data_IF_797317979125
#
_entry.id   IF_797317979125
#
_cell.length_a   1.000
_cell.length_b   1.000
_cell.length_c   1.000
_cell.angle_alpha   90.00
_cell.angle_beta   90.00
_cell.angle_gamma   90.00
#
_symmetry.space_group_name_H-M   'P 1'
#
loop_
_entity.id
_entity.type
_entity.pdbx_description
1 polymer ?
#
# COMPACT_ATOMS: atom_id res chain seq x y z
N UNK A 1 0.45 -28.07 6.94
CA UNK A 1 1.46 -27.73 6.58
C UNK A 1 1.78 -27.53 4.66
N UNK A 2 1.63 -26.16 4.60
CA UNK A 2 1.46 -26.17 2.68
C UNK A 2 3.05 -25.57 2.68
N UNK A 3 3.56 -26.37 1.70
CA UNK A 3 4.80 -25.96 1.33
C UNK A 3 4.37 -25.00 0.31
N UNK A 4 5.60 -23.63 0.80
CA UNK A 4 5.19 -22.38 -0.08
C UNK A 4 5.75 -22.74 -1.01
N UNK A 5 4.87 -22.72 -2.59
CA UNK A 5 5.48 -22.94 -4.13
C UNK A 5 7.27 -22.16 -3.98
N UNK A 6 7.28 -22.98 -5.43
CA UNK A 6 9.14 -22.57 -4.67
C UNK A 6 8.87 -21.24 -5.27
N UNK A 7 7.58 -20.77 -6.22
CA UNK A 7 7.13 -19.01 -6.77
C UNK A 7 6.34 -18.29 -5.69
N UNK A 8 6.08 -19.19 -4.38
CA UNK A 8 5.98 -17.91 -3.39
C UNK A 8 7.25 -17.83 -2.87
N UNK A 9 8.27 -18.60 -2.77
CA UNK A 9 9.53 -18.25 -1.99
C UNK A 9 10.43 -17.48 -2.38
N UNK A 10 10.20 -17.54 -3.55
CA UNK A 10 11.82 -16.74 -4.48
C UNK A 10 10.92 -14.95 -4.48
N UNK A 11 9.50 -15.18 -4.66
CA UNK A 11 8.70 -13.69 -4.65
C UNK A 11 9.38 -13.43 -3.25
N UNK A 12 8.40 -14.15 -1.77
CA UNK A 12 9.28 -14.11 -0.49
C UNK A 12 10.65 -13.67 -0.59
N UNK A 13 11.62 -13.95 -0.71
CA UNK A 13 13.04 -13.61 -0.81
C UNK A 13 13.47 -12.32 -1.50
N UNK A 14 12.27 -12.40 -3.11
CA UNK A 14 13.02 -10.94 -3.93
C UNK A 14 12.65 -10.01 -3.13
N UNK A 15 11.30 -9.59 -2.50
CA UNK A 15 10.59 -8.66 -1.90
C UNK A 15 10.45 -8.47 -0.45
N UNK A 16 11.39 -9.24 0.30
CA UNK A 16 11.67 -8.93 1.55
C UNK A 16 13.31 -8.35 1.50
N UNK A 17 13.90 -8.46 0.35
CA UNK A 17 15.15 -7.53 0.21
C UNK A 17 15.03 -6.60 0.44
N UNK A 18 15.13 -5.58 1.52
CA UNK A 18 15.56 -4.41 2.19
C UNK A 18 15.66 -3.54 1.06
N UNK A 19 16.45 -3.85 -0.07
CA UNK A 19 16.52 -2.77 -1.26
C UNK A 19 14.97 -2.26 -1.96
N UNK A 20 14.07 -3.49 -1.81
CA UNK A 20 12.86 -2.87 -2.40
C UNK A 20 11.90 -1.71 -2.13
N UNK A 21 11.60 -2.30 -0.70
CA UNK A 21 10.96 -0.80 0.06
C UNK A 21 11.78 0.39 0.56
N UNK A 22 13.09 0.21 -0.10
CA UNK A 22 13.92 1.57 -0.16
C UNK A 22 14.12 1.91 -1.22
N UNK A 23 13.72 1.71 -2.80
CA UNK A 23 14.37 1.91 -3.74
C UNK A 23 12.88 2.10 -4.85
N UNK A 24 11.65 1.47 -4.27
CA UNK A 24 10.37 2.83 -4.52
C UNK A 24 10.82 3.75 -3.73
N UNK A 25 11.86 3.99 -3.21
CA UNK A 25 12.27 5.07 -2.07
C UNK A 25 12.82 6.10 -3.02
N UNK A 26 14.34 5.43 -3.57
CA UNK A 26 15.56 5.88 -4.38
C UNK A 26 15.34 5.48 -6.15
N UNK A 27 14.31 5.36 -6.58
CA UNK A 27 14.57 4.88 -8.28
C UNK A 27 13.71 6.36 -8.32
N UNK A 28 12.84 6.91 -7.72
CA UNK A 28 12.28 8.03 -7.46
C UNK A 28 13.41 9.36 -6.95
N UNK A 29 14.50 8.93 -7.09
CA UNK A 29 15.63 10.05 -7.06
C UNK A 29 16.34 9.98 -8.43
N UNK A 30 16.05 9.11 -9.38
CA UNK A 30 16.66 9.13 -11.22
C UNK A 30 15.48 9.78 -11.84
N UNK A 31 14.17 9.36 -11.27
CA UNK A 31 12.81 10.37 -12.01
C UNK A 31 12.73 11.91 -11.07
N UNK A 32 13.64 12.48 -10.03
CA UNK A 32 13.30 13.58 -9.60
C UNK A 32 13.44 15.17 -10.12
N UNK A 33 13.73 14.54 -11.70
CA UNK A 33 14.23 15.79 -12.31
C UNK A 33 12.81 16.98 -12.96
N UNK A 34 11.71 16.12 -12.82
CA UNK A 34 10.59 16.64 -13.01
C UNK A 34 9.61 16.71 -12.56
N UNK A 35 9.36 17.49 -11.54
CA UNK A 35 7.96 18.34 -10.92
C UNK A 35 6.89 16.71 -10.19
N UNK A 36 7.10 15.46 -9.89
CA UNK A 36 6.32 14.98 -9.06
C UNK A 36 7.71 14.51 -7.70
N UNK A 37 7.69 15.33 -6.50
CA UNK A 37 8.54 14.79 -5.77
C UNK A 37 8.61 13.68 -5.62
N UNK A 38 9.43 12.90 -4.52
CA UNK A 38 10.01 11.68 -4.10
C UNK A 38 9.05 11.78 -2.85
N UNK A 39 8.17 12.54 -2.65
CA UNK A 39 7.31 12.64 -1.31
C UNK A 39 5.85 11.49 -1.43
N UNK A 40 5.58 11.03 -2.51
CA UNK A 40 4.30 10.54 -2.43
C UNK A 40 4.23 8.66 -2.81
N UNK A 41 4.98 7.98 -1.37
CA UNK A 41 5.07 6.34 -1.43
C UNK A 41 4.30 5.83 -0.73
N UNK A 42 4.08 4.56 -0.95
CA UNK A 42 2.85 4.10 -0.02
C UNK A 42 3.74 4.16 1.44
N UNK A 43 4.86 4.03 1.58
CA UNK A 43 5.42 4.42 2.71
C UNK A 43 4.97 5.97 3.57
N UNK A 44 4.19 7.00 3.14
CA UNK A 44 4.55 8.58 3.16
C UNK A 44 3.02 8.72 4.03
N UNK A 45 2.26 7.81 3.09
CA UNK A 45 1.09 8.25 3.74
C UNK A 45 0.53 6.71 5.19
N UNK A 46 1.60 6.26 5.42
CA UNK A 46 1.04 4.78 5.81
C UNK A 46 2.62 4.66 7.11
N UNK A 47 1.86 4.77 8.77
CA UNK A 47 3.00 4.74 9.10
C UNK A 47 4.40 3.62 8.94
N UNK A 48 5.50 3.87 9.26
CA UNK A 48 6.91 3.46 9.15
C UNK A 48 6.74 1.94 9.78
N UNK A 49 7.72 1.19 8.97
CA UNK A 49 7.73 -0.06 9.89
C UNK A 49 8.46 0.00 11.56
N UNK A 50 7.68 -0.06 12.68
CA UNK A 50 8.15 -0.21 13.65
C UNK A 50 7.59 1.29 14.60
N UNK A 51 6.85 1.85 13.72
CA UNK A 51 5.79 3.40 14.19
C UNK A 51 4.20 3.23 14.25
N UNK A 52 4.03 2.14 15.03
CA UNK A 52 2.51 2.24 15.02
C UNK A 52 1.56 3.32 14.73
N UNK A 53 1.87 4.78 14.56
CA UNK A 53 0.91 5.93 14.97
C UNK A 53 0.76 6.23 13.43
N UNK A 54 -0.34 6.37 13.06
CA UNK A 54 -0.70 7.26 11.82
C UNK A 54 -0.37 8.88 12.15
N UNK A 55 -0.05 9.37 11.50
CA UNK A 55 0.45 10.79 11.25
C UNK A 55 -1.00 11.83 11.65
N UNK A 56 -1.29 12.32 12.62
CA UNK A 56 -2.62 12.75 12.54
C UNK A 56 -3.05 14.15 11.50
N UNK A 57 -3.90 13.69 10.92
CA UNK A 57 -4.41 14.46 10.12
C UNK A 57 -4.57 16.26 10.53
N UNK A 58 -4.53 17.08 10.39
CA UNK A 58 -5.32 18.67 10.97
C UNK A 58 -5.73 19.05 10.15
N UNK A 59 -6.75 20.00 10.72
CA UNK A 59 -7.79 20.79 9.68
C UNK A 59 -7.13 22.09 9.09
N UNK A 60 -5.65 22.11 9.43
CA UNK A 60 -4.39 23.06 9.09
C UNK A 60 -4.14 22.92 7.58
N UNK A 61 -4.37 21.51 7.47
CA UNK A 61 -3.55 20.54 5.89
C UNK A 61 -4.73 20.74 4.70
N UNK A 62 -6.24 21.21 5.13
CA UNK A 62 -7.32 21.26 4.25
C UNK A 62 -7.66 22.74 3.87
N UNK A 63 -6.33 23.65 4.42
CA UNK A 63 -6.69 25.17 4.28
C UNK A 63 -5.83 25.50 3.24
N UNK A 64 -4.83 24.86 2.47
CA UNK A 64 -4.12 25.07 1.95
C UNK A 64 -3.59 24.42 0.44
N UNK A 65 -4.02 24.89 -0.59
CA UNK A 65 -4.00 24.55 -2.38
C UNK A 65 -2.97 24.46 -2.91
N UNK A 66 -2.64 23.16 -3.56
CA UNK A 66 -1.49 22.09 -4.21
C UNK A 66 -1.24 20.87 -4.34
N UNK A 67 -0.39 20.64 -4.96
CA UNK A 67 0.08 18.94 -4.98
C UNK A 67 0.59 18.89 -3.83
N UNK A 68 1.19 19.18 -2.74
CA UNK A 68 2.03 19.22 -1.49
C UNK A 68 0.46 18.98 -0.15
N UNK A 69 -1.19 19.65 -0.60
CA UNK A 69 -1.62 19.73 0.37
C UNK A 69 -3.40 18.82 -0.06
N UNK A 70 -2.95 17.60 -0.93
CA UNK A 70 -3.98 16.59 -0.99
C UNK A 70 -3.76 15.75 0.10
N UNK A 71 -5.47 15.59 0.45
CA UNK A 71 -5.33 14.78 1.63
C UNK A 71 -6.39 13.82 1.25
N UNK A 72 -5.92 12.22 1.31
CA UNK A 72 -6.99 10.88 1.02
C UNK A 72 -8.26 11.11 1.56
N UNK A 73 -9.15 10.73 1.07
CA UNK A 73 -10.54 10.82 1.27
C UNK A 73 -11.28 9.96 2.58
N UNK A 74 -10.16 9.12 3.13
CA UNK A 74 -10.20 8.90 4.75
C UNK A 74 -9.00 8.67 5.67
N UNK A 75 -8.93 8.32 6.53
CA UNK A 75 -7.54 7.86 6.98
C UNK A 75 -6.92 6.19 6.86
N UNK A 76 -5.62 6.56 6.39
CA UNK A 76 -4.84 5.33 5.78
C UNK A 76 -5.01 3.77 6.81
N UNK A 77 -5.38 2.81 6.23
CA UNK A 77 -5.52 2.13 7.01
C UNK A 77 -4.19 1.21 6.89
N UNK A 78 -4.09 0.07 8.27
CA UNK A 78 -2.64 -0.62 8.17
C UNK A 78 -2.77 -1.26 7.33
N UNK A 79 -1.24 -1.61 6.72
CA UNK A 79 -1.06 -2.77 6.12
C UNK A 79 -0.61 -4.13 6.53
N UNK A 80 -0.35 -3.70 7.79
CA UNK A 80 0.58 -5.27 8.97
C UNK A 80 -1.25 -6.32 8.75
N UNK A 81 -0.58 -7.72 8.24
CA UNK A 81 -2.27 -8.59 8.08
C UNK A 81 -3.42 -8.25 7.38
N UNK A 82 -3.16 -7.00 6.39
CA UNK A 82 -4.21 -6.84 5.58
C UNK A 82 -4.26 -7.91 4.42
N UNK A 83 -3.07 -8.53 4.07
CA UNK A 83 -3.18 -9.11 3.23
C UNK A 83 -4.11 -11.11 3.08
N UNK A 84 -4.05 -11.06 4.53
CA UNK A 84 -4.90 -11.91 5.58
C UNK A 84 -6.61 -11.97 4.89
N UNK A 85 -7.20 -10.77 4.44
CA UNK A 85 -8.38 -10.89 4.49
C UNK A 85 -8.68 -11.37 3.34
N UNK A 86 -10.30 -11.82 3.22
CA UNK A 86 -10.28 -12.54 1.93
C UNK A 86 -10.76 -12.17 0.81
N UNK A 87 -10.92 -12.29 -0.48
CA UNK A 87 -12.08 -12.17 -1.25
C UNK A 87 -13.01 -11.69 -0.67
N UNK A 88 -14.02 -10.56 -0.89
CA UNK A 88 -15.10 -10.07 -0.93
C UNK A 88 -15.97 -11.33 -1.72
N UNK A 89 -16.38 -11.98 -0.51
CA UNK A 89 -18.11 -12.40 -0.22
C UNK A 89 -19.08 -12.37 0.36
N UNK A 90 -20.39 -13.35 -0.05
CA UNK A 90 -21.72 -12.62 0.42
C UNK A 90 -21.27 -14.14 1.16
N UNK A 91 -21.79 -14.28 2.63
CA UNK A 91 -22.48 -15.36 3.27
C UNK A 91 -23.78 -15.72 3.54
N UNK A 92 -24.38 -16.57 2.96
CA UNK A 92 -25.64 -16.39 2.59
C UNK A 92 -26.73 -17.44 4.42
N UNK A 93 -25.75 -17.83 4.95
CA UNK A 93 -26.21 -18.26 6.41
C UNK A 93 -26.43 -17.23 7.19
N UNK A 94 -25.24 -16.39 7.22
CA UNK A 94 -25.51 -15.31 8.23
C UNK A 94 -26.33 -13.93 7.24
N UNK A 95 -26.46 -14.27 5.93
CA UNK A 95 -27.29 -12.81 5.15
C UNK A 95 -26.14 -11.44 5.18
N UNK A 96 -24.87 -11.74 5.42
CA UNK A 96 -23.73 -10.58 5.23
C UNK A 96 -22.46 -11.10 4.21
N UNK A 97 -21.40 -9.49 4.15
CA UNK A 97 -20.80 -9.46 3.35
C UNK A 97 -19.48 -10.06 4.49
N UNK A 98 -18.88 -10.43 3.77
CA UNK A 98 -17.35 -10.49 4.42
C UNK A 98 -16.14 -10.29 3.55
N UNK A 99 -14.97 -9.70 3.53
CA UNK A 99 -13.99 -9.33 3.13
C UNK A 99 -14.15 -8.55 2.43
N UNK A 100 -12.81 -8.41 1.39
CA UNK A 100 -12.39 -7.34 0.98
C UNK A 100 -11.20 -6.49 1.51
N UNK A 101 -10.97 -5.17 0.76
CA UNK A 101 -10.23 -4.48 1.49
C UNK A 101 -10.32 -2.76 1.05
N UNK A 102 -10.33 -2.05 1.72
CA UNK A 102 -10.29 -0.44 2.27
C UNK A 102 -11.36 -0.74 3.30
N UNK A 103 -11.86 0.57 3.63
CA UNK A 103 -12.70 0.43 4.65
C UNK A 103 -13.98 -0.05 4.26
N UNK A 104 -14.42 0.61 3.15
CA UNK A 104 -16.04 0.08 2.10
C UNK A 104 -15.57 -1.46 0.96
N UNK A 105 -14.75 -1.92 1.63
CA UNK A 105 -14.41 -3.46 0.43
C UNK A 105 -14.53 -3.56 -0.49
N UNK A 106 -14.19 -2.04 -1.10
CA UNK A 106 -14.30 -1.47 -2.77
C UNK A 106 -13.14 -2.79 -3.38
N UNK A 107 -12.32 -3.00 -3.19
CA UNK A 107 -11.33 -3.69 -3.34
C UNK A 107 -11.74 -5.26 -3.20
N UNK A 108 -12.29 -6.02 -3.94
CA UNK A 108 -13.10 -7.22 -3.74
C UNK A 108 -12.20 -8.33 -3.50
N UNK A 109 -11.09 -8.16 -4.51
CA UNK A 109 -10.10 -9.23 -4.57
C UNK A 109 -10.67 -10.28 -5.59
N UNK A 110 -11.49 -10.22 -6.40
CA UNK A 110 -12.12 -10.92 -7.38
C UNK A 110 -11.41 -11.14 -8.72
N UNK A 111 -10.67 -9.95 -9.26
CA UNK A 111 -9.87 -9.93 -10.29
C UNK A 111 -8.23 -11.02 -9.99
N UNK A 112 -7.97 -10.20 -8.76
CA UNK A 112 -6.33 -10.84 -8.66
C UNK A 112 -6.40 -12.09 -7.42
N UNK A 113 -7.61 -12.22 -7.27
CA UNK A 113 -7.75 -13.99 -6.28
C UNK A 113 -7.01 -13.47 -4.72
N UNK A 114 -6.96 -11.47 -4.45
CA UNK A 114 -5.84 -10.91 -3.49
C UNK A 114 -7.21 -9.83 -3.51
N UNK A 115 -7.32 -9.24 -2.24
CA UNK A 115 -8.41 -7.85 -1.87
C UNK A 115 -7.19 -7.06 -1.53
N UNK A 116 -5.87 -7.24 -1.23
CA UNK A 116 -4.86 -6.86 -1.03
C UNK A 116 -4.19 -6.34 -2.37
N UNK A 117 -3.80 -7.52 -3.12
CA UNK A 117 -3.49 -6.81 -4.77
C UNK A 117 -3.97 -5.70 -5.22
N UNK A 118 -5.62 -5.74 -5.06
CA UNK A 118 -6.67 -4.89 -6.05
C UNK A 118 -6.47 -3.43 -5.12
N UNK A 119 -6.15 -3.36 -3.51
CA UNK A 119 -6.21 -2.55 -2.55
C UNK A 119 -4.56 -1.94 -3.34
N UNK A 120 -3.59 -2.57 -3.32
CA UNK A 120 -2.44 -1.81 -3.83
C UNK A 120 -2.84 -0.77 -5.01
N UNK A 121 -3.76 -1.46 -6.50
CA UNK A 121 -3.99 -0.68 -7.80
C UNK A 121 -4.35 0.61 -7.36
N UNK A 122 -5.10 1.03 -6.00
CA UNK A 122 -6.03 2.33 -6.03
C UNK A 122 -5.05 3.42 -6.01
N UNK A 123 -4.29 3.36 -5.22
CA UNK A 123 -3.43 4.77 -4.68
C UNK A 123 -2.66 5.10 -5.93
N UNK A 124 -2.28 4.22 -6.58
CA UNK A 124 -1.06 4.91 -7.81
C UNK A 124 -1.52 5.67 -8.66
N UNK A 125 -3.06 5.37 -8.87
CA UNK A 125 -4.03 6.31 -10.30
C UNK A 125 -4.66 7.17 -9.49
N UNK A 126 -5.22 7.71 -7.90
CA UNK A 126 -6.37 8.55 -7.59
C UNK A 126 -5.19 9.72 -7.56
N UNK A 127 -6.16 10.83 -7.97
CA UNK A 127 -5.33 12.08 -7.84
C UNK A 127 -5.00 12.83 -6.48
N UNK A 128 -5.74 12.31 -5.44
CA UNK A 128 -5.66 13.10 -4.04
C UNK A 128 -4.30 12.03 -3.58
N UNK A 129 -4.22 11.08 -4.11
CA UNK A 129 -2.96 10.25 -3.79
C UNK A 129 -1.50 10.27 -4.19
N UNK A 130 -0.95 8.82 -4.62
CA UNK A 130 -0.03 9.35 -5.78
C UNK A 130 -0.09 9.75 -7.20
N UNK A 131 -1.75 9.91 -7.51
CA UNK A 131 -1.93 10.98 -8.97
C UNK A 131 -0.92 10.38 -10.59
N UNK A 132 -0.64 9.35 -10.72
CA UNK A 132 -0.29 9.09 -11.27
C UNK A 132 -1.29 8.88 -12.99
N UNK A 133 -1.49 9.47 -13.67
CA UNK A 133 -2.57 9.54 -15.03
C UNK A 133 -3.01 8.53 -15.82
N UNK A 134 -2.09 7.56 -15.55
CA UNK A 134 -2.69 6.04 -16.37
C UNK A 134 -1.40 4.86 -15.69
N UNK A 135 -2.03 4.14 -15.74
CA UNK A 135 -2.07 2.74 -14.89
C UNK A 135 -0.69 2.53 -15.57
N UNK A 136 -0.55 2.44 -16.98
CA UNK A 136 0.85 2.25 -17.76
C UNK A 136 1.73 2.78 -17.68
N UNK A 137 1.43 3.96 -16.53
CA UNK A 137 2.81 4.55 -16.01
C UNK A 137 3.60 3.79 -15.16
N UNK A 138 2.90 2.70 -14.60
CA UNK A 138 3.53 2.07 -13.77
C UNK A 138 4.61 1.07 -14.11
N UNK A 139 3.77 0.41 -15.29
CA UNK A 139 4.72 -0.53 -16.35
C UNK A 139 5.96 0.06 -16.92
N UNK A 140 5.78 1.63 -17.39
CA UNK A 140 6.92 2.47 -17.53
C UNK A 140 7.99 2.74 -16.58
N UNK A 141 7.59 2.99 -15.38
CA UNK A 141 8.39 3.03 -14.76
C UNK A 141 9.03 1.53 -14.06
N UNK A 142 8.44 0.83 -13.77
CA UNK A 142 8.72 -0.44 -13.80
C UNK A 142 10.26 -1.12 -14.88
N UNK A 143 9.77 -0.84 -16.15
CA UNK A 143 10.50 -0.90 -17.15
C UNK A 143 11.73 0.28 -17.09
N UNK A 144 11.77 0.93 -16.92
CA UNK A 144 13.40 1.96 -16.32
C UNK A 144 13.75 1.65 -15.23
N UNK A 145 13.78 0.95 -13.76
CA UNK A 145 13.70 0.68 -13.00
C UNK A 145 15.05 -0.35 -12.64
N UNK A 146 15.39 -0.35 -11.57
CA UNK A 146 16.48 -1.02 -11.11
C UNK A 146 15.93 -2.46 -10.99
N UNK A 147 14.75 -2.81 -10.43
CA UNK A 147 13.76 -3.90 -10.27
C UNK A 147 13.78 -4.74 -12.03
N UNK A 148 13.65 -4.02 -12.73
CA UNK A 148 13.15 -4.53 -14.35
C UNK A 148 13.56 -6.36 -14.04
N UNK A 149 14.99 -6.28 -13.85
CA UNK A 149 15.42 -8.19 -13.82
C UNK A 149 14.56 -8.90 -13.05
N UNK A 150 14.26 -8.25 -11.61
CA UNK A 150 14.10 -9.08 -10.46
C UNK A 150 12.59 -9.24 -11.06
N UNK A 151 11.51 -8.69 -11.51
CA UNK A 151 10.32 -8.33 -11.97
C UNK A 151 9.90 -9.45 -13.05
N UNK A 152 10.88 -9.41 -13.92
CA UNK A 152 10.99 -10.24 -14.87
C UNK A 152 11.45 -11.74 -14.68
N UNK A 153 12.30 -12.16 -13.46
CA UNK A 153 12.76 -13.06 -13.14
C UNK A 153 11.28 -13.91 -12.02
N UNK A 154 10.02 -13.37 -12.23
CA UNK A 154 9.22 -13.37 -10.79
C UNK A 154 7.97 -13.63 -11.90
N UNK A 155 7.92 -12.70 -12.63
CA UNK A 155 6.37 -12.87 -13.81
C UNK A 155 7.03 -13.27 -14.93
N UNK A 156 7.81 -13.56 -15.41
CA UNK A 156 8.64 -14.22 -16.61
C UNK A 156 9.51 -13.32 -17.86
N UNK A 157 10.24 -13.73 -18.04
CA UNK A 157 11.62 -12.52 -18.76
C UNK A 157 10.55 -12.09 -20.11
N UNK A 158 10.85 -10.98 -20.24
CA UNK A 158 10.04 -9.88 -21.74
C UNK A 158 8.74 -9.37 -20.97
N UNK A 159 8.47 -9.71 -19.21
CA UNK A 159 6.98 -9.17 -18.86
C UNK A 159 7.13 -7.83 -18.73
N UNK A 160 8.04 -7.24 -19.45
CA UNK A 160 8.31 -5.82 -19.30
C UNK A 160 8.36 -4.82 -21.11
N UNK A 161 8.38 -5.44 -21.58
CA UNK A 161 8.77 -6.04 -23.02
C UNK A 161 7.40 -4.68 -23.78
N UNK A 162 7.43 -3.47 -23.46
CA UNK A 162 6.41 -3.14 -24.10
C UNK A 162 6.71 -1.33 -24.89
N UNK A 163 6.20 -1.36 -25.93
CA UNK A 163 6.51 -0.68 -26.63
C UNK A 163 5.77 0.59 -26.13
N UNK A 164 6.59 2.03 -25.53
CA UNK A 164 6.19 2.90 -25.17
C UNK A 164 6.13 4.64 -26.11
N UNK A 165 5.09 5.04 -26.52
CA UNK A 165 5.47 6.08 -27.35
C UNK A 165 6.58 7.42 -26.38
N UNK A 166 7.11 7.96 -26.97
CA UNK A 166 8.42 9.21 -26.25
C UNK A 166 7.93 10.16 -26.06
N UNK A 167 6.63 10.30 -25.65
CA UNK A 167 5.68 11.27 -25.02
C UNK A 167 5.31 10.66 -23.51
N UNK A 168 5.51 9.42 -23.17
CA UNK A 168 5.29 8.69 -22.31
C UNK A 168 5.80 8.85 -20.58
N UNK A 169 6.87 9.68 -20.90
CA UNK A 169 7.93 10.06 -19.89
C UNK A 169 7.00 11.57 -19.42
N UNK A 170 7.04 12.49 -20.21
CA UNK A 170 5.76 14.10 -19.77
C UNK A 170 4.63 13.54 -19.46
N UNK A 171 4.14 12.36 -20.23
CA UNK A 171 2.52 12.00 -19.57
C UNK A 171 2.80 11.76 -17.87
N UNK A 172 3.30 10.88 -17.88
CA UNK A 172 3.45 9.55 -16.52
C UNK A 172 4.37 11.04 -15.51
N UNK A 173 4.38 12.03 -15.79
CA UNK A 173 5.00 12.97 -14.63
C UNK A 173 4.24 14.30 -14.58
N UNK A 174 3.14 14.22 -15.19
CA UNK A 174 1.66 15.22 -15.33
C UNK A 174 0.71 14.70 -14.33
N UNK A 175 0.38 15.34 -13.57
CA UNK A 175 -0.28 14.61 -12.19
C UNK A 175 -1.95 14.56 -12.70
N UNK A 176 -2.05 13.13 -12.49
CA UNK A 176 -3.78 12.76 -12.83
C UNK A 176 -4.99 13.60 -12.67
N UNK A 177 -6.00 14.01 -12.94
CA UNK A 177 -6.89 15.06 -13.36
C UNK A 177 -6.14 16.72 -13.76
N UNK A 178 -5.33 16.44 -14.12
CA UNK A 178 -4.80 17.93 -14.88
C UNK A 178 -5.56 18.06 -15.95
N UNK A 179 -5.76 19.22 -16.36
CA UNK A 179 -6.88 19.76 -17.73
C UNK A 179 -6.58 19.44 -19.16
N UNK A 180 -5.25 19.66 -18.97
CA UNK A 180 -4.66 18.40 -20.75
C UNK A 180 -5.13 17.19 -20.81
N UNK A 181 -5.46 16.72 -20.02
CA UNK A 181 -6.22 15.19 -19.96
C UNK A 181 -7.34 15.11 -20.17
N UNK A 182 -8.02 16.28 -19.73
CA UNK A 182 -9.50 16.20 -19.69
C UNK A 182 -9.98 15.24 -19.32
N UNK A 183 -11.02 14.07 -19.58
CA UNK A 183 -11.49 13.02 -19.25
C UNK A 183 -10.88 11.71 -19.45
N UNK A 184 -9.93 11.72 -20.20
CA UNK A 184 -9.22 10.65 -20.34
C UNK A 184 -8.19 10.18 -19.63
N UNK A 185 -8.72 8.78 -19.58
CA UNK A 185 -8.73 8.09 -18.13
C UNK A 185 -6.67 6.96 -18.31
N UNK A 186 -6.74 7.03 -19.74
CA UNK A 186 -5.60 6.43 -20.27
C UNK A 186 -4.95 7.17 -21.57
N UNK A 187 -4.03 8.39 -20.85
CA UNK A 187 -3.37 9.21 -21.84
C UNK A 187 -2.29 8.03 -22.68
N UNK A 188 -1.67 7.52 -21.64
CA UNK A 188 -0.55 7.06 -22.67
C UNK A 188 -1.03 6.23 -24.22
N UNK A 189 -0.71 6.58 -25.41
CA UNK A 189 -1.35 5.92 -26.09
C UNK A 189 -0.57 4.35 -26.59
N UNK A 190 -0.98 3.35 -26.28
CA UNK A 190 -0.21 2.35 -26.78
C UNK A 190 -0.95 1.93 -27.81
N UNK A 191 -0.45 0.75 -28.10
CA UNK A 191 -1.41 0.05 -29.04
C UNK A 191 -2.46 -1.31 -28.43
N UNK A 192 -3.53 -1.71 -28.84
CA UNK A 192 -4.08 -2.76 -28.03
C UNK A 192 -3.40 -3.87 -27.22
N UNK A 193 -2.21 -4.48 -28.18
CA UNK A 193 -1.32 -5.04 -27.37
C UNK A 193 -0.54 -5.00 -25.85
N UNK A 194 0.10 -3.33 -26.69
CA UNK A 194 1.34 -2.95 -25.45
C UNK A 194 -0.05 -2.52 -24.11
N UNK A 195 -1.19 -2.21 -24.42
CA UNK A 195 -1.91 -1.52 -23.11
C UNK A 195 -2.49 -3.07 -22.44
N UNK A 196 -2.81 -4.42 -22.86
CA UNK A 196 -3.13 -5.95 -22.19
C UNK A 196 -1.55 -5.34 -21.95
N UNK A 197 -0.49 -5.27 -21.96
CA UNK A 197 0.74 -6.06 -21.64
C UNK A 197 0.87 -5.33 -20.44
N UNK A 198 0.80 -3.35 -20.32
CA UNK A 198 0.69 -3.08 -19.35
C UNK A 198 -0.16 -2.98 -18.47
N UNK A 199 -1.27 -3.20 -18.53
CA UNK A 199 -2.58 -4.10 -17.24
C UNK A 199 -1.96 -4.97 -16.86
N UNK A 200 -1.57 -6.08 -17.61
CA UNK A 200 -0.88 -7.49 -16.76
C UNK A 200 0.65 -6.76 -15.77
N UNK A 201 1.22 -6.13 -16.08
CA UNK A 201 2.16 -5.76 -15.58
C UNK A 201 1.95 -4.92 -14.09
N UNK A 202 0.39 -4.21 -14.25
CA UNK A 202 -0.31 -3.20 -13.46
C UNK A 202 -0.27 -4.37 -12.34
N UNK A 203 -1.35 -5.20 -12.55
CA UNK A 203 -1.98 -6.43 -11.67
C UNK A 203 -0.67 -7.48 -11.01
N UNK A 204 0.41 -7.39 -12.09
CA UNK A 204 1.31 -8.17 -11.24
C UNK A 204 2.25 -7.32 -10.24
N UNK A 205 2.11 -6.21 -10.17
CA UNK A 205 2.52 -5.25 -9.73
C UNK A 205 1.87 -5.09 -8.40
N UNK A 206 0.30 -4.90 -8.41
CA UNK A 206 -0.54 -5.65 -6.87
C UNK A 206 -0.63 -6.29 -6.51
N UNK A 207 -0.10 -7.89 -7.09
CA UNK A 207 0.02 -9.10 -6.62
C UNK A 207 1.46 -9.00 -5.58
N UNK A 208 2.33 -8.36 -6.12
CA UNK A 208 4.00 -8.36 -5.82
C UNK A 208 3.93 -7.70 -4.36
N UNK A 209 3.21 -6.62 -4.24
CA UNK A 209 2.89 -5.69 -2.74
C UNK A 209 2.09 -6.65 -2.02
N UNK A 210 1.32 -7.10 -2.47
CA UNK A 210 0.52 -8.09 -1.52
C UNK A 210 1.25 -9.27 -1.01
N UNK A 211 2.50 -9.88 -1.75
CA UNK A 211 3.08 -10.50 -1.28
C UNK A 211 3.99 -10.06 0.00
N UNK A 212 4.84 -8.77 -0.17
CA UNK A 212 5.96 -8.17 0.45
C UNK A 212 4.64 -8.21 1.47
N UNK A 213 3.62 -7.80 1.41
CA UNK A 213 3.17 -7.25 2.77
C UNK A 213 2.19 -8.24 3.31
N UNK A 214 2.55 -9.41 2.69
CA UNK A 214 2.10 -10.87 3.42
C UNK A 214 3.31 -11.72 3.85
N UNK A 215 4.66 -10.68 4.41
CA UNK A 215 5.95 -11.34 4.28
C UNK A 215 5.99 -11.10 5.96
N UNK A 216 7.10 -12.01 6.69
CA UNK A 216 7.58 -11.85 8.09
C UNK A 216 7.80 -10.57 8.67
N UNK A 217 8.64 -9.57 7.57
CA UNK A 217 8.96 -8.43 7.74
C UNK A 217 8.35 -7.78 8.15
N UNK A 218 6.37 -7.52 7.19
CA UNK A 218 5.66 -6.67 7.56
C UNK A 218 4.59 -7.61 8.65
N UNK A 219 4.23 -8.48 8.64
CA UNK A 219 3.78 -9.34 9.56
C UNK A 219 3.45 -10.16 10.07
N UNK A 220 4.56 -10.33 11.10
CA UNK A 220 5.53 -10.85 12.20
C UNK A 220 5.04 -11.99 13.10
N UNK A 221 3.60 -12.02 13.18
CA UNK A 221 2.75 -12.37 14.61
C UNK A 221 3.76 -12.36 15.77
N UNK A 222 4.07 -11.18 16.21
CA UNK A 222 5.49 -10.98 17.34
C UNK A 222 4.88 -9.78 18.49
N UNK A 223 3.52 -10.26 18.61
CA UNK A 223 2.69 -9.11 19.78
C UNK A 223 3.40 -9.97 20.99
N UNK A 224 2.78 -9.31 22.26
CA UNK A 224 2.86 -9.94 23.34
C UNK A 224 1.96 -11.40 23.76
N UNK A 225 0.78 -10.63 22.71
CA UNK A 225 -0.60 -11.64 22.69
C UNK A 225 0.05 -13.50 21.88
N UNK A 226 0.66 -12.62 20.57
CA UNK A 226 1.31 -13.87 20.23
C UNK A 226 2.36 -14.84 21.08
N UNK A 227 2.98 -14.19 21.72
CA UNK A 227 3.42 -14.59 22.65
C UNK A 227 3.37 -15.66 23.72
N UNK A 228 1.99 -14.88 24.48
CA UNK A 228 0.81 -15.51 25.09
C UNK A 228 0.09 -16.97 24.27
N UNK A 229 0.22 -17.01 23.28
CA UNK A 229 -0.64 -18.02 22.15
C UNK A 229 0.28 -19.48 22.53
N UNK A 230 1.43 -18.64 22.15
CA UNK A 230 3.05 -19.97 22.08
C UNK A 230 2.77 -20.55 23.50
N UNK A 231 2.54 -20.10 24.53
CA UNK A 231 2.93 -20.35 25.93
C UNK A 231 4.51 -19.43 26.05
N UNK A 232 4.66 -18.68 25.47
CA UNK A 232 6.32 -18.25 25.35
C UNK A 232 6.00 -17.15 26.63
N UNK A 233 5.15 -16.23 26.86
CA UNK A 233 4.59 -15.25 28.08
C UNK A 233 3.59 -15.66 28.63
N UNK A 234 3.51 -14.85 30.30
CA UNK A 234 2.66 -15.64 30.62
C UNK A 234 1.49 -13.97 30.63
N UNK A 235 0.51 -14.72 30.78
CA UNK A 235 -1.15 -13.84 30.89
C UNK A 235 -1.18 -12.69 31.32
N UNK A 236 -0.53 -11.41 31.51
CA UNK A 236 -0.49 -10.40 32.43
C UNK A 236 -1.84 -9.82 32.08
N UNK A 237 -2.73 -10.04 33.47
CA UNK A 237 -4.02 -9.24 33.66
C UNK A 237 -3.20 -8.02 34.88
N UNK A 238 -3.54 -6.77 33.90
CA UNK A 238 -2.95 -6.16 34.74
C UNK A 238 -4.40 -6.15 35.74
N UNK A 239 -4.36 -6.32 37.09
CA UNK A 239 -5.06 -5.93 37.94
C UNK A 239 -4.86 -4.14 38.24
N UNK A 240 -5.97 -3.73 37.74
CA UNK A 240 -6.54 -2.54 38.18
C UNK A 240 -6.29 -2.34 39.77
N UNK A 241 -5.34 -1.66 40.39
CA UNK A 241 -5.23 -1.29 41.45
C UNK A 241 -6.11 -0.45 41.56
N UNK A 242 -6.75 -0.04 42.28
CA UNK A 242 -8.03 1.30 42.83
C UNK A 242 -6.68 1.89 43.03
N UNK A 243 -7.11 2.99 42.60
CA UNK A 243 -6.35 4.44 43.05
C UNK A 243 -6.19 4.52 44.37
N UNK A 244 -5.15 4.27 45.50
CA UNK A 244 -5.50 4.36 46.59
C UNK A 244 -5.63 5.30 46.70
N UNK A 245 -7.22 5.80 47.57
CA UNK A 245 -7.22 7.32 47.75
C UNK A 245 -6.13 7.87 48.42
N UNK A 246 -5.53 8.82 47.90
CA UNK A 246 -5.21 9.76 48.36
C UNK A 246 -5.04 10.43 49.42
N UNK A 247 -4.46 10.05 50.74
CA UNK A 247 -5.05 11.05 51.93
C UNK A 247 -6.07 11.67 51.81
N UNK A 248 -7.04 11.95 51.87
CA UNK A 248 -7.96 13.57 52.03
C UNK A 248 -7.35 14.32 52.71
N UNK A 249 -6.19 14.77 52.88
CA UNK A 249 -5.88 16.10 53.28
C UNK A 249 -7.20 16.76 53.23
N UNK A 250 -7.84 17.01 54.37
CA UNK A 250 -8.76 17.71 54.79
C UNK A 250 -7.86 19.22 54.88
N UNK A 251 -8.82 20.00 53.68
CA UNK A 251 -8.64 21.43 53.93
C UNK A 251 -9.43 21.57 54.86
N UNK A 252 -8.69 22.17 56.37
CA UNK A 252 -9.56 22.73 57.43
C UNK A 252 -9.90 24.09 57.02
N UNK A 253 -10.92 24.47 56.38
CA UNK A 253 -11.89 25.36 56.39
C UNK A 253 -11.74 26.45 57.93
N UNK A 254 -10.70 26.97 58.27
CA UNK A 254 -11.03 27.80 59.93
C UNK A 254 -11.85 28.76 59.32
N UNK A 255 -12.97 29.61 60.21
CA UNK A 255 -14.17 30.35 60.16
C UNK A 255 -13.57 31.93 59.25
#
# INVERSE_FOLDING_TARGET
MNHPNVLTTRIRVAFSRATWNRSWTGSGEKFASSSIKPSQRCAHCRPSPGRAILRPFTAADMQQSGPSFRAGKRTAQRYTYSPRFPVLQFNETQQLFFGGNFWDGRSTGYLLQSADAEQAQHPPVDPLEHGNPDTACIAFKLAQSEYRTLFEDIWGKGSLDIIFPPDTEEICCTPGGAARFGTNPTPVRLSPEDRTKANRVYDNWGQSISFYESSNDVSPFTSKFDAFLKGSAPARQRTWSPCSPASATRISVYP
#
